data_IF_914492582315
#
_entry.id   IF_914492582315
#
_cell.length_a   1.000
_cell.length_b   1.000
_cell.length_c   1.000
_cell.angle_alpha   90.00
_cell.angle_beta   90.00
_cell.angle_gamma   90.00
#
_symmetry.space_group_name_H-M   'P 1'
#
loop_
_entity.id
_entity.type
_entity.pdbx_description
1 polymer ?
#
# COMPACT_ATOMS: atom_id res chain seq x y z
N UNK A 1 -36.44 73.15 22.87
CA UNK A 1 -37.62 72.60 22.03
C UNK A 1 -36.54 71.58 20.50
N UNK A 2 -36.51 70.18 21.23
CA UNK A 2 -35.70 69.39 20.63
C UNK A 2 -35.77 69.18 19.16
N UNK A 3 -35.55 69.25 18.03
CA UNK A 3 -36.43 69.17 16.46
C UNK A 3 -36.53 67.41 16.33
N UNK A 4 -38.03 66.85 16.02
CA UNK A 4 -37.72 65.70 15.23
C UNK A 4 -36.75 65.31 14.31
N UNK A 5 -35.51 65.78 13.64
CA UNK A 5 -34.21 65.72 13.05
C UNK A 5 -33.18 64.77 13.74
N UNK A 6 -33.00 64.83 15.29
CA UNK A 6 -32.38 63.96 15.47
C UNK A 6 -32.20 62.78 16.19
N UNK A 7 -33.39 61.94 15.93
CA UNK A 7 -34.29 61.02 15.84
C UNK A 7 -34.24 59.64 15.10
N UNK A 8 -33.89 60.18 13.62
CA UNK A 8 -33.67 59.57 12.21
C UNK A 8 -32.39 59.20 12.12
N UNK A 9 -31.25 59.64 12.53
CA UNK A 9 -30.05 58.80 12.70
C UNK A 9 -29.38 57.94 13.55
N UNK A 10 -29.87 57.71 14.35
CA UNK A 10 -29.79 56.51 15.32
C UNK A 10 -30.45 55.15 14.62
N UNK A 11 -31.27 55.58 13.74
CA UNK A 11 -31.97 53.72 13.57
C UNK A 11 -31.73 53.37 11.68
N UNK A 12 -30.19 53.30 11.76
CA UNK A 12 -29.93 52.63 10.26
C UNK A 12 -28.44 52.45 10.72
N UNK A 13 -28.55 50.58 10.44
CA UNK A 13 -27.05 49.96 10.15
C UNK A 13 -27.24 48.72 11.08
N UNK A 14 -28.27 48.05 11.53
CA UNK A 14 -28.22 46.35 11.76
C UNK A 14 -28.06 45.73 10.13
N UNK A 15 -27.06 45.99 9.70
CA UNK A 15 -26.74 44.61 8.44
C UNK A 15 -27.00 43.45 9.45
N UNK A 16 -27.74 42.54 8.42
CA UNK A 16 -27.69 40.99 8.82
C UNK A 16 -26.26 40.78 9.03
N UNK A 17 -25.28 40.55 9.65
CA UNK A 17 -24.47 39.90 10.37
C UNK A 17 -25.34 37.65 9.17
N UNK A 18 -24.78 38.10 7.96
CA UNK A 18 -24.93 36.86 7.48
C UNK A 18 -23.85 36.13 8.22
N UNK A 19 -23.82 35.24 9.04
CA UNK A 19 -23.19 34.21 9.38
C UNK A 19 -22.87 33.42 8.21
N UNK A 20 -21.72 33.45 7.22
CA UNK A 20 -21.48 32.62 6.47
C UNK A 20 -20.77 31.52 7.69
N UNK A 21 -21.86 30.52 7.75
CA UNK A 21 -21.03 29.38 8.10
C UNK A 21 -20.00 29.07 7.10
N UNK A 22 -18.75 29.09 7.32
CA UNK A 22 -17.79 28.10 6.91
C UNK A 22 -18.38 26.82 6.50
N UNK A 23 -18.94 26.76 4.78
CA UNK A 23 -19.45 25.70 4.39
C UNK A 23 -18.20 24.74 4.97
N UNK A 24 -18.45 23.63 5.84
CA UNK A 24 -17.63 22.61 5.88
C UNK A 24 -17.69 22.19 4.47
N UNK A 25 -16.67 22.69 3.68
CA UNK A 25 -16.30 21.93 2.73
C UNK A 25 -16.30 20.67 2.98
N UNK A 26 -17.21 19.47 2.69
CA UNK A 26 -17.55 18.29 2.34
C UNK A 26 -15.78 18.40 1.29
N UNK A 27 -15.08 17.96 1.69
CA UNK A 27 -13.77 17.50 1.11
C UNK A 27 -14.51 16.61 0.52
N UNK A 28 -14.19 17.04 -0.83
CA UNK A 28 -14.91 16.08 -2.13
C UNK A 28 -13.86 14.69 -1.40
N UNK A 29 -14.37 13.48 -1.03
CA UNK A 29 -13.71 12.24 -0.65
C UNK A 29 -13.17 11.67 -1.81
N UNK A 30 -11.91 12.12 -1.82
CA UNK A 30 -10.63 11.78 -2.83
C UNK A 30 -10.86 9.82 -2.71
N UNK A 31 -11.93 9.70 -4.18
CA UNK A 31 -12.35 8.06 -4.32
C UNK A 31 -10.88 7.61 -4.22
N UNK A 32 -10.40 6.62 -3.62
CA UNK A 32 -8.98 5.98 -3.82
C UNK A 32 -9.40 5.15 -4.35
N UNK A 33 -8.10 4.54 -5.33
CA UNK A 33 -8.20 3.84 -6.25
C UNK A 33 -8.25 2.33 -5.55
N UNK A 34 -8.91 1.42 -5.83
CA UNK A 34 -9.03 -0.06 -5.75
C UNK A 34 -8.06 -0.67 -6.34
N UNK A 35 -6.90 -1.23 -5.49
CA UNK A 35 -5.92 -1.83 -5.43
C UNK A 35 -5.94 -3.35 -5.69
N UNK A 36 -5.31 -4.20 -6.01
CA UNK A 36 -5.03 -5.58 -5.44
C UNK A 36 -3.58 -5.78 -5.93
N UNK A 37 -3.24 -6.73 -4.85
CA UNK A 37 -1.64 -7.96 -5.22
C UNK A 37 -2.02 -8.62 -5.84
N UNK A 38 -1.40 -8.95 -6.89
CA UNK A 38 -1.37 -10.13 -8.05
C UNK A 38 -1.31 -11.51 -7.28
N UNK A 39 -0.54 -11.47 -6.54
CA UNK A 39 -0.36 -12.53 -5.53
C UNK A 39 -1.27 -13.81 -4.72
N UNK A 40 -2.39 -12.75 -4.44
CA UNK A 40 -4.14 -13.03 -3.75
C UNK A 40 -4.61 -14.22 -5.36
N UNK A 41 -3.94 -14.16 -6.56
CA UNK A 41 -4.27 -14.98 -7.68
C UNK A 41 -3.69 -15.48 -8.42
N UNK A 42 -2.21 -16.21 -7.54
CA UNK A 42 -1.23 -16.22 -8.48
C UNK A 42 -1.04 -17.21 -9.26
N UNK A 43 -1.48 -18.72 -8.68
CA UNK A 43 -1.60 -20.44 -9.33
C UNK A 43 -2.60 -19.57 -10.42
N UNK A 44 -3.77 -18.75 -10.59
CA UNK A 44 -4.43 -18.71 -12.00
C UNK A 44 -3.56 -17.58 -12.83
N UNK A 45 -2.87 -16.64 -12.42
CA UNK A 45 -2.17 -15.87 -13.43
C UNK A 45 -1.27 -16.34 -13.88
N UNK A 46 -0.45 -16.88 -13.85
CA UNK A 46 0.57 -17.33 -14.18
C UNK A 46 0.38 -18.37 -15.42
N UNK A 47 -0.68 -19.18 -15.78
CA UNK A 47 -1.91 -20.10 -16.40
C UNK A 47 -2.52 -19.12 -17.65
N UNK A 48 -2.94 -18.13 -17.04
CA UNK A 48 -3.58 -17.23 -17.80
C UNK A 48 -3.94 -15.26 -17.85
N UNK A 49 -2.10 -15.11 -18.01
CA UNK A 49 -2.33 -13.19 -17.16
C UNK A 49 -3.70 -12.34 -17.65
N UNK A 50 -3.74 -12.84 -19.13
CA UNK A 50 -4.73 -11.95 -20.05
C UNK A 50 -5.97 -11.96 -19.58
N UNK A 51 -6.85 -13.40 -19.19
CA UNK A 51 -8.25 -13.36 -18.82
C UNK A 51 -8.43 -13.35 -17.01
N UNK A 52 -6.88 -13.68 -16.12
CA UNK A 52 -7.43 -12.88 -15.27
C UNK A 52 -7.15 -11.45 -15.23
N UNK A 53 -6.54 -11.13 -15.95
CA UNK A 53 -6.42 -9.72 -15.65
C UNK A 53 -7.61 -8.78 -16.37
N UNK A 54 -8.55 -9.35 -16.72
CA UNK A 54 -10.03 -8.97 -17.72
C UNK A 54 -10.66 -9.12 -16.76
N UNK A 55 -10.72 -10.18 -15.53
CA UNK A 55 -11.97 -10.65 -14.49
C UNK A 55 -11.69 -9.53 -13.13
N UNK A 56 -9.93 -9.20 -13.12
CA UNK A 56 -9.86 -8.09 -11.70
C UNK A 56 -10.23 -7.03 -12.43
N UNK A 57 -10.25 -6.52 -13.52
CA UNK A 57 -10.90 -5.06 -14.27
C UNK A 57 -12.36 -5.00 -13.97
N UNK A 58 -13.27 -6.24 -14.28
CA UNK A 58 -14.84 -6.64 -14.34
C UNK A 58 -15.02 -6.62 -12.70
N UNK A 59 -14.19 -6.88 -11.96
CA UNK A 59 -14.05 -6.99 -10.72
C UNK A 59 -14.61 -5.43 -9.63
N UNK A 60 -13.75 -4.57 -11.09
CA UNK A 60 -13.72 -2.68 -10.59
C UNK A 60 -12.70 -2.83 -9.99
N UNK A 61 -11.60 -3.31 -10.08
CA UNK A 61 -10.62 -2.71 -9.46
C UNK A 61 -9.69 -2.19 -10.26
N UNK A 62 -8.85 -1.29 -9.99
CA UNK A 62 -8.51 0.04 -11.26
C UNK A 62 -6.94 0.08 -10.86
N UNK A 63 -6.08 -1.01 -10.04
CA UNK A 63 -4.75 -0.90 -9.64
C UNK A 63 -4.27 -2.00 -9.39
N UNK A 64 -3.16 -2.28 -9.87
CA UNK A 64 -2.97 -3.67 -9.64
C UNK A 64 -1.61 -3.54 -8.82
N UNK A 65 -0.67 -4.19 -8.13
CA UNK A 65 0.67 -4.59 -7.75
C UNK A 65 1.02 -6.39 -8.16
N UNK A 66 1.81 -5.82 -9.60
CA UNK A 66 2.43 -7.64 -10.15
C UNK A 66 3.64 -7.87 -9.00
N UNK A 67 3.37 -8.84 -8.88
CA UNK A 67 4.70 -9.78 -8.25
C UNK A 67 5.53 -10.41 -9.73
N UNK A 68 6.84 -11.42 -9.00
CA UNK A 68 7.18 -12.56 -9.74
C UNK A 68 7.89 -11.96 -11.79
N UNK A 69 8.56 -10.48 -10.74
CA UNK A 69 9.43 -10.45 -12.32
C UNK A 69 10.61 -11.52 -12.33
N UNK A 70 10.52 -11.73 -13.45
CA UNK A 70 11.87 -12.28 -14.03
C UNK A 70 12.39 -12.45 -15.59
N UNK A 71 13.62 -11.82 -15.33
CA UNK A 71 14.55 -11.81 -16.78
C UNK A 71 13.04 -11.40 -17.86
N UNK A 72 13.04 -10.31 -17.36
CA UNK A 72 12.40 -8.98 -18.67
C UNK A 72 10.74 -9.64 -18.63
N UNK A 73 10.33 -10.30 -17.78
CA UNK A 73 8.21 -11.38 -18.17
C UNK A 73 8.01 -10.71 -16.65
N UNK A 74 6.85 -10.38 -16.53
CA UNK A 74 5.66 -10.98 -16.06
C UNK A 74 4.62 -12.11 -16.60
N UNK A 75 4.41 -13.31 -15.44
CA UNK A 75 4.02 -14.38 -15.96
C UNK A 75 4.24 -15.12 -17.61
N UNK A 76 5.54 -14.72 -17.86
CA UNK A 76 5.76 -15.12 -19.68
C UNK A 76 5.05 -13.63 -20.42
N UNK A 77 4.79 -13.05 -20.21
CA UNK A 77 4.64 -11.89 -21.05
C UNK A 77 6.01 -10.99 -20.63
N UNK A 78 6.46 -10.66 -22.05
CA UNK A 78 7.46 -9.25 -21.79
C UNK A 78 6.86 -8.09 -20.87
N UNK A 79 7.66 -7.35 -20.31
CA UNK A 79 7.17 -6.22 -19.11
C UNK A 79 5.79 -5.05 -20.10
N UNK A 80 6.72 -4.68 -21.45
CA UNK A 80 5.96 -4.03 -22.23
C UNK A 80 4.42 -4.74 -22.58
N UNK A 81 4.81 -5.69 -22.87
CA UNK A 81 3.66 -6.51 -23.16
C UNK A 81 2.33 -6.33 -22.02
N UNK A 82 2.80 -6.55 -20.96
CA UNK A 82 2.19 -6.71 -19.65
C UNK A 82 1.26 -5.12 -19.49
N UNK A 83 2.44 -4.36 -19.11
CA UNK A 83 1.64 -3.13 -18.99
C UNK A 83 0.99 -2.68 -19.89
N UNK A 84 1.00 -2.49 -21.20
CA UNK A 84 0.33 -2.57 -21.78
C UNK A 84 -1.20 -3.12 -22.11
N UNK A 85 -1.07 -3.87 -22.04
CA UNK A 85 -2.28 -4.80 -21.61
C UNK A 85 -2.97 -4.44 -20.54
N UNK A 86 -2.32 -4.88 -19.65
CA UNK A 86 -3.12 -3.67 -18.38
C UNK A 86 -3.96 -2.50 -18.49
N UNK A 87 -3.03 -1.38 -19.25
CA UNK A 87 -3.08 -0.21 -19.51
C UNK A 87 -4.36 -0.48 -20.11
N UNK A 88 -4.88 -0.98 -21.10
CA UNK A 88 -5.84 -0.99 -22.22
C UNK A 88 -7.07 -1.60 -21.22
N UNK A 89 -6.75 -2.14 -20.39
CA UNK A 89 -8.11 -2.60 -19.30
C UNK A 89 -8.37 -1.78 -18.22
N UNK A 90 -7.31 -0.30 -18.36
CA UNK A 90 -7.88 0.51 -17.41
C UNK A 90 -7.06 0.30 -15.87
N UNK A 91 -6.26 -0.92 -15.92
CA UNK A 91 -5.57 -1.24 -14.73
C UNK A 91 -3.67 -0.36 -14.59
N UNK A 92 -3.69 0.59 -13.79
CA UNK A 92 -2.55 0.97 -13.10
C UNK A 92 -2.14 0.07 -12.61
N UNK A 93 -0.35 0.23 -12.42
CA UNK A 93 0.27 -0.19 -11.72
C UNK A 93 1.08 0.40 -11.00
N UNK A 94 0.73 0.68 -9.97
CA UNK A 94 1.63 2.14 -9.18
C UNK A 94 2.98 1.39 -8.24
N UNK A 95 2.62 0.56 -7.87
CA UNK A 95 3.64 -0.29 -6.81
C UNK A 95 3.58 -2.26 -7.68
N UNK A 96 4.84 -2.53 -7.28
CA UNK A 96 5.15 -4.00 -7.85
C UNK A 96 5.46 -4.87 -6.83
N UNK A 97 5.86 -5.90 -6.28
CA UNK A 97 6.55 -6.88 -5.62
C UNK A 97 8.03 -7.09 -6.57
N UNK A 98 9.63 -6.93 -5.56
CA UNK A 98 10.25 -7.61 -6.57
C UNK A 98 11.14 -8.27 -5.32
N UNK A 99 11.87 -9.51 -5.55
CA UNK A 99 12.93 -10.13 -4.85
C UNK A 99 14.10 -10.36 -5.40
N UNK A 100 15.10 -9.24 -5.17
CA UNK A 100 16.33 -9.38 -5.59
C UNK A 100 17.13 -10.18 -4.91
N UNK A 101 17.18 -11.26 -4.61
CA UNK A 101 17.78 -12.25 -3.56
C UNK A 101 18.88 -12.04 -4.04
N UNK A 102 20.08 -12.40 -4.22
CA UNK A 102 21.78 -11.56 -4.93
C UNK A 102 21.52 -10.38 -4.32
N UNK A 103 21.16 -9.63 -4.32
CA UNK A 103 21.60 -7.75 -3.83
C UNK A 103 21.03 -8.02 -2.56
N UNK A 104 20.16 -8.87 -1.79
CA UNK A 104 19.77 -8.65 -0.42
C UNK A 104 20.44 -9.39 0.58
N UNK A 105 21.37 -10.80 -0.57
CA UNK A 105 22.20 -11.78 0.25
C UNK A 105 23.41 -12.06 -0.03
N UNK A 106 24.12 -11.68 -1.25
CA UNK A 106 25.41 -11.37 -1.41
C UNK A 106 25.72 -9.96 -1.33
N UNK A 107 26.81 -9.67 -0.83
CA UNK A 107 27.96 -8.41 -1.36
C UNK A 107 28.68 -8.67 -2.53
N UNK A 108 27.68 -8.66 -3.85
CA UNK A 108 28.15 -8.99 -5.12
C UNK A 108 28.24 -7.48 -6.40
N UNK A 109 28.69 -8.01 -7.52
CA UNK A 109 28.29 -6.97 -8.62
C UNK A 109 27.35 -7.52 -9.29
N UNK A 110 26.93 -8.72 -9.18
CA UNK A 110 25.44 -9.77 -9.76
C UNK A 110 24.63 -9.15 -8.89
N UNK A 111 24.62 -9.10 -7.43
CA UNK A 111 23.56 -8.63 -6.72
C UNK A 111 23.26 -7.09 -6.94
N UNK A 112 24.17 -6.12 -7.37
CA UNK A 112 24.13 -4.89 -8.13
C UNK A 112 23.48 -5.00 -9.30
N UNK A 113 23.84 -5.93 -9.83
CA UNK A 113 23.16 -6.01 -11.48
C UNK A 113 21.79 -6.33 -10.97
N UNK A 114 21.51 -6.99 -10.20
CA UNK A 114 19.73 -7.40 -10.14
C UNK A 114 18.79 -6.52 -9.50
N UNK A 115 19.57 -6.17 -8.97
CA UNK A 115 18.33 -4.84 -8.64
C UNK A 115 18.37 -3.74 -9.35
N UNK A 116 19.37 -3.49 -10.30
CA UNK A 116 19.44 -2.19 -11.40
C UNK A 116 18.18 -3.28 -12.38
N UNK A 117 18.25 -3.91 -12.49
CA UNK A 117 17.58 -4.56 -13.68
C UNK A 117 16.24 -4.71 -13.61
N UNK A 118 15.65 -4.83 -11.95
CA UNK A 118 14.47 -4.88 -11.36
C UNK A 118 13.95 -3.21 -11.30
N UNK A 119 15.05 -2.37 -11.15
CA UNK A 119 14.53 -0.95 -11.16
C UNK A 119 14.22 -0.55 -12.56
N UNK A 120 15.05 -1.08 -13.67
CA UNK A 120 14.76 -0.41 -14.98
C UNK A 120 13.34 -1.51 -15.42
N UNK A 121 12.98 -2.63 -14.83
CA UNK A 121 11.97 -2.76 -14.93
C UNK A 121 10.43 -2.21 -14.29
N UNK A 122 10.97 -1.83 -13.28
CA UNK A 122 9.92 -1.07 -12.65
C UNK A 122 9.89 0.38 -13.55
N UNK A 123 10.78 0.66 -13.79
CA UNK A 123 10.54 2.35 -14.59
C UNK A 123 9.94 1.94 -16.15
N UNK A 124 10.23 0.59 -16.42
CA UNK A 124 9.27 0.57 -18.04
C UNK A 124 7.79 -0.15 -17.68
N UNK A 125 7.65 -0.69 -16.95
CA UNK A 125 6.04 -0.51 -16.09
C UNK A 125 5.17 0.81 -15.40
N UNK A 126 5.88 1.58 -15.63
CA UNK A 126 5.82 3.66 -14.74
C UNK A 126 5.45 3.16 -13.48
N UNK A 127 6.02 2.21 -12.45
CA UNK A 127 5.98 2.39 -11.12
C UNK A 127 6.09 3.46 -10.62
N UNK A 128 5.55 3.93 -9.50
CA UNK A 128 6.00 4.99 -8.47
C UNK A 128 7.41 4.60 -7.41
N UNK A 129 6.25 3.09 -7.26
CA UNK A 129 6.88 2.17 -5.72
C UNK A 129 7.53 1.08 -5.95
N UNK A 130 9.22 0.82 -6.06
CA UNK A 130 9.80 -0.75 -6.27
C UNK A 130 9.96 -1.19 -4.73
N UNK A 131 8.66 -2.54 -4.40
CA UNK A 131 8.57 -2.46 -2.92
C UNK A 131 9.72 -4.55 -2.71
N UNK A 132 10.31 -4.11 -1.61
CA UNK A 132 11.04 -5.24 -1.02
C UNK A 132 9.76 -5.91 -0.26
N UNK A 133 9.27 -7.12 -0.71
CA UNK A 133 8.37 -7.67 -0.14
C UNK A 133 8.21 -8.91 0.84
N UNK A 134 9.73 -9.42 1.27
CA UNK A 134 9.84 -10.45 1.91
C UNK A 134 11.73 -10.85 2.19
N UNK A 135 11.59 -11.27 3.42
CA UNK A 135 13.21 -11.86 3.74
C UNK A 135 13.08 -13.50 3.99
N UNK A 136 14.01 -13.94 3.38
CA UNK A 136 14.40 -15.62 3.51
C UNK A 136 14.21 -15.93 5.18
N UNK A 137 13.98 -16.76 5.84
CA UNK A 137 14.19 -17.10 7.05
C UNK A 137 15.30 -17.31 7.55
N UNK A 138 16.40 -17.68 7.38
CA UNK A 138 17.67 -17.87 7.30
C UNK A 138 18.16 -15.97 8.11
N UNK A 139 17.60 -15.27 6.96
CA UNK A 139 18.09 -13.76 7.00
C UNK A 139 17.36 -12.79 8.39
N UNK A 140 16.64 -13.30 9.30
CA UNK A 140 15.29 -12.77 10.29
C UNK A 140 16.11 -12.44 11.66
N UNK A 141 17.69 -12.56 11.36
CA UNK A 141 17.90 -11.73 12.77
C UNK A 141 18.45 -10.36 13.29
N UNK A 142 18.62 -9.83 14.38
CA UNK A 142 18.82 -8.62 13.93
C UNK A 142 20.03 -7.78 13.40
N UNK A 143 20.85 -8.48 13.23
CA UNK A 143 22.07 -7.94 12.42
C UNK A 143 21.85 -7.91 11.09
N UNK A 144 21.11 -9.25 11.16
CA UNK A 144 20.53 -9.20 9.12
C UNK A 144 19.47 -8.10 9.04
N UNK A 145 18.37 -7.65 9.97
CA UNK A 145 17.28 -6.59 9.71
C UNK A 145 18.82 -5.40 9.73
N UNK A 146 19.94 -5.20 10.39
CA UNK A 146 20.51 -3.89 10.10
C UNK A 146 21.47 -4.17 9.07
N UNK A 147 21.76 -4.92 8.43
CA UNK A 147 22.33 -4.91 6.95
C UNK A 147 21.23 -4.86 6.09
N UNK A 148 20.25 -5.52 5.95
CA UNK A 148 19.00 -4.97 5.65
C UNK A 148 18.54 -3.31 5.13
N UNK A 149 18.72 -2.46 6.43
CA UNK A 149 18.43 -1.49 6.59
C UNK A 149 19.66 -0.45 5.73
N UNK A 150 20.87 -1.08 5.84
CA UNK A 150 21.78 -0.23 5.09
C UNK A 150 21.60 -0.60 3.22
N UNK A 151 21.43 -1.91 2.94
CA UNK A 151 20.95 -2.16 1.26
C UNK A 151 19.60 -1.50 1.00
N UNK A 152 18.26 -1.13 1.59
CA UNK A 152 17.45 -0.70 1.60
C UNK A 152 17.69 0.78 0.95
N UNK A 153 18.71 1.37 2.54
CA UNK A 153 18.97 2.97 1.88
C UNK A 153 19.63 3.00 0.70
N UNK A 154 20.76 2.04 0.04
CA UNK A 154 21.15 2.09 -1.16
C UNK A 154 20.73 1.81 -2.27
N UNK A 155 19.74 0.95 -2.08
CA UNK A 155 18.79 0.63 -3.28
C UNK A 155 18.03 1.86 -3.69
N UNK A 156 17.33 2.66 -2.31
CA UNK A 156 17.05 3.88 -2.34
C UNK A 156 17.27 4.57 -2.91
N UNK A 157 18.56 5.12 -2.98
CA UNK A 157 19.73 5.89 -3.47
C UNK A 157 19.48 5.86 -5.31
N UNK A 158 19.09 4.10 -5.48
CA UNK A 158 19.32 3.87 -6.81
C UNK A 158 17.68 4.44 -7.63
N UNK A 159 16.83 3.73 -6.97
CA UNK A 159 15.59 4.09 -7.33
C UNK A 159 15.06 5.71 -7.28
N UNK A 160 15.52 6.53 -6.37
CA UNK A 160 15.50 8.26 -6.53
C UNK A 160 16.39 8.72 -7.50
N UNK A 161 17.19 8.12 -8.35
CA UNK A 161 17.99 8.05 -9.52
C UNK A 161 16.86 8.02 -10.66
N UNK A 162 16.42 7.33 -10.45
CA UNK A 162 15.07 6.77 -11.40
C UNK A 162 14.08 6.75 -11.46
N UNK A 163 13.62 8.03 -10.73
CA UNK A 163 12.57 8.49 -10.47
C UNK A 163 11.51 7.72 -9.63
N UNK A 164 11.81 6.47 -8.68
CA UNK A 164 11.19 5.68 -7.80
C UNK A 164 11.22 6.42 -7.05
N UNK A 165 10.37 5.35 -6.01
CA UNK A 165 10.58 5.64 -4.52
C UNK A 165 10.69 3.79 -4.13
N UNK A 166 11.70 3.76 -3.27
CA UNK A 166 11.78 2.37 -2.63
C UNK A 166 10.87 2.30 -1.91
N UNK A 167 9.99 1.21 -1.12
CA UNK A 167 9.03 0.44 -0.18
C UNK A 167 10.05 -0.68 -0.02
N UNK A 168 9.59 -1.45 1.95
CA UNK A 168 9.30 -2.38 1.97
C UNK A 168 8.65 -2.52 2.98
N UNK A 169 7.97 -3.86 2.38
CA UNK A 169 6.48 -4.87 2.79
C UNK A 169 6.56 -5.62 4.06
N UNK A 170 5.96 -5.44 5.07
CA UNK A 170 5.97 -6.27 6.20
C UNK A 170 5.68 -7.42 6.18
N UNK A 171 5.82 -8.34 7.37
CA UNK A 171 5.16 -9.31 7.59
C UNK A 171 5.10 -9.51 8.92
N UNK A 172 4.88 -10.71 9.76
CA UNK A 172 4.71 -11.02 11.41
C UNK A 172 6.49 -10.76 12.03
N UNK A 173 6.64 -11.20 10.94
CA UNK A 173 7.91 -11.70 11.94
C UNK A 173 9.20 -10.78 12.38
N UNK A 174 9.25 -9.68 11.19
CA UNK A 174 9.83 -8.11 11.71
C UNK A 174 9.29 -7.75 12.96
N UNK A 175 8.08 -8.25 13.64
CA UNK A 175 7.76 -7.88 15.16
C UNK A 175 8.28 -8.71 16.05
N UNK A 176 8.98 -9.76 15.36
CA UNK A 176 9.39 -10.74 16.35
C UNK A 176 10.54 -9.73 17.26
N UNK A 177 10.38 -10.29 18.72
CA UNK A 177 11.13 -9.48 19.94
C UNK A 177 12.28 -10.24 19.84
N UNK A 178 13.57 -9.29 20.08
CA UNK A 178 14.56 -10.01 20.31
C UNK A 178 15.77 -9.00 22.02
N UNK A 179 15.45 -9.47 22.97
CA UNK A 179 15.51 -8.27 24.29
C UNK A 179 15.11 -6.99 24.19
N UNK A 180 13.74 -7.17 23.60
CA UNK A 180 13.25 -5.91 23.76
C UNK A 180 12.95 -4.83 22.40
N UNK A 181 14.16 -5.31 21.17
CA UNK A 181 13.79 -4.85 19.98
C UNK A 181 13.55 -5.68 18.90
N UNK A 182 12.70 -5.08 18.37
CA UNK A 182 12.14 -5.84 16.59
C UNK A 182 13.19 -5.35 15.60
N UNK A 183 13.11 -6.39 14.55
CA UNK A 183 13.75 -6.17 13.02
C UNK A 183 12.64 -4.40 12.45
N UNK A 184 10.92 -4.74 13.06
CA UNK A 184 10.57 -3.32 12.13
C UNK A 184 11.32 -2.28 12.78
N UNK A 185 11.31 -1.90 14.09
CA UNK A 185 11.86 -0.83 14.77
C UNK A 185 13.21 -0.58 14.38
N UNK A 186 14.30 -1.70 14.07
CA UNK A 186 15.86 -1.45 13.18
C UNK A 186 15.11 -0.87 12.09
N UNK A 187 14.53 -1.52 10.81
CA UNK A 187 14.24 -0.92 9.59
C UNK A 187 13.22 0.73 10.09
N UNK A 188 12.78 0.96 9.91
CA UNK A 188 11.98 2.06 10.61
C UNK A 188 12.48 2.97 11.14
N UNK A 189 13.93 2.92 11.94
CA UNK A 189 14.68 4.00 12.76
C UNK A 189 16.50 4.03 11.89
N UNK A 190 16.92 2.83 11.15
CA UNK A 190 17.80 3.19 10.02
C UNK A 190 17.86 3.01 8.72
N UNK A 191 16.78 3.17 8.37
CA UNK A 191 16.63 3.68 7.16
C UNK A 191 16.28 5.23 6.83
N UNK A 192 16.88 5.76 5.90
CA UNK A 192 16.46 7.20 5.28
C UNK A 192 14.81 7.08 5.17
N UNK A 193 14.57 8.09 5.96
CA UNK A 193 13.06 8.47 5.75
C UNK A 193 12.31 9.10 4.22
N UNK A 194 13.23 9.29 3.20
CA UNK A 194 13.27 10.43 2.03
C UNK A 194 13.89 9.31 1.06
N UNK A 195 14.43 7.99 1.19
CA UNK A 195 14.88 7.28 0.18
C UNK A 195 14.18 5.54 0.75
N UNK A 196 13.25 5.43 1.76
CA UNK A 196 12.29 4.41 2.41
C UNK A 196 11.27 4.34 3.15
N UNK A 197 10.45 3.86 1.90
CA UNK A 197 8.96 4.05 2.76
C UNK A 197 8.57 2.47 3.04
N UNK A 198 7.72 2.78 3.59
CA UNK A 198 6.59 1.26 3.69
C UNK A 198 5.00 0.96 3.62
N UNK A 199 5.22 -0.18 3.07
CA UNK A 199 4.19 -0.73 2.76
C UNK A 199 3.82 -1.78 3.63
N UNK A 200 2.58 -1.16 4.26
CA UNK A 200 1.98 -1.47 5.84
C UNK A 200 0.93 -2.67 5.32
N UNK A 201 1.22 -4.40 5.22
CA UNK A 201 -0.07 -5.26 5.52
C UNK A 201 -0.77 -5.17 6.96
N UNK A 202 -1.89 -5.08 7.08
CA UNK A 202 -2.25 -4.89 8.05
C UNK A 202 -3.02 -5.94 8.78
N UNK A 203 -2.93 -7.27 8.04
CA UNK A 203 -3.34 -8.66 8.53
C UNK A 203 -2.13 -8.78 9.12
N UNK A 204 -0.87 -8.61 8.48
CA UNK A 204 0.59 -9.00 9.58
C UNK A 204 0.71 -8.61 10.87
N UNK A 205 0.36 -7.00 10.20
CA UNK A 205 0.58 -6.26 12.01
C UNK A 205 -0.28 -6.47 12.73
N UNK A 206 -1.60 -7.10 12.44
CA UNK A 206 -2.70 -7.39 13.70
C UNK A 206 -2.46 -9.08 13.77
N UNK A 207 -1.64 -9.59 13.00
CA UNK A 207 -1.40 -11.23 13.54
C UNK A 207 -0.26 -11.06 14.51
N UNK A 208 0.48 -10.16 14.27
CA UNK A 208 1.62 -10.09 15.22
C UNK A 208 1.17 -8.96 16.56
N UNK A 209 0.02 -8.64 16.97
CA UNK A 209 -0.50 -8.15 18.00
C UNK A 209 -0.24 -6.95 18.05
N UNK A 210 0.25 -5.89 16.85
CA UNK A 210 0.94 -4.96 17.02
C UNK A 210 -0.73 -4.11 16.27
N UNK A 211 -0.79 -3.08 17.26
CA UNK A 211 -1.61 -1.67 16.67
C UNK A 211 -1.44 -1.05 15.33
N UNK A 212 -1.60 -1.17 14.22
CA UNK A 212 -2.03 -0.33 12.82
C UNK A 212 -1.79 1.37 13.42
N UNK A 213 -2.62 1.49 14.19
CA UNK A 213 -3.03 3.33 14.35
C UNK A 213 -2.15 4.01 15.07
N UNK A 214 -0.91 3.12 15.92
CA UNK A 214 -0.21 3.45 17.08
C UNK A 214 1.13 3.40 15.87
N UNK A 215 1.45 2.73 14.72
CA UNK A 215 2.54 2.72 13.88
C UNK A 215 2.01 3.62 12.62
N UNK A 216 1.31 4.15 12.61
CA UNK A 216 1.14 4.91 11.33
C UNK A 216 1.23 6.39 12.33
N UNK A 217 1.04 6.74 13.46
CA UNK A 217 1.14 7.93 13.89
C UNK A 217 2.74 7.88 14.36
N UNK A 218 3.61 6.38 15.00
CA UNK A 218 4.65 6.59 14.67
C UNK A 218 5.71 7.03 13.44
N UNK A 219 5.06 6.49 12.55
CA UNK A 219 5.62 6.45 10.88
C UNK A 219 5.10 7.90 10.17
N UNK A 220 4.12 8.92 10.85
CA UNK A 220 3.56 9.79 9.85
C UNK A 220 3.99 10.49 8.51
N UNK A 221 3.44 9.92 7.19
CA UNK A 221 3.88 10.27 6.49
C UNK A 221 4.91 9.24 5.51
N UNK A 222 4.92 8.22 6.23
CA UNK A 222 6.02 7.45 5.80
C UNK A 222 5.84 5.83 5.15
N UNK A 223 4.08 5.74 5.39
CA UNK A 223 3.35 4.91 5.28
C UNK A 223 2.56 4.64 4.05
N UNK A 224 3.16 5.19 2.98
CA UNK A 224 1.95 5.21 1.23
C UNK A 224 0.99 4.52 0.59
N UNK A 225 1.70 2.41 1.22
CA UNK A 225 0.97 1.97 0.71
C UNK A 225 0.54 0.67 1.65
N UNK A 226 -0.55 0.14 1.57
CA UNK A 226 -1.19 -1.08 2.30
C UNK A 226 -1.70 -2.07 1.52
N UNK A 227 -1.68 -2.85 2.12
CA UNK A 227 -2.01 -4.08 1.91
C UNK A 227 -3.19 -4.45 3.15
N UNK A 228 -4.52 -4.86 1.96
CA UNK A 228 -5.77 -4.34 2.89
C UNK A 228 -6.34 -5.82 3.05
N UNK A 229 -5.87 -6.85 3.86
CA UNK A 229 -5.82 -8.53 4.15
C UNK A 229 -6.80 -8.13 5.62
N UNK A 230 -7.57 -9.53 5.25
CA UNK A 230 -8.57 -9.29 6.40
C UNK A 230 -7.96 -10.55 6.60
N UNK A 231 -8.46 -10.52 8.45
CA UNK A 231 -7.99 -11.87 9.04
C UNK A 231 -9.33 -13.18 9.40
N UNK A 232 -9.63 -14.02 9.19
CA UNK A 232 -10.73 -14.95 9.94
C UNK A 232 -11.20 -14.61 11.26
N UNK A 233 -12.64 -14.52 11.29
CA UNK A 233 -13.21 -14.27 13.17
C UNK A 233 -13.15 -15.47 13.76
N UNK A 234 -12.97 -16.63 13.52
CA UNK A 234 -12.19 -17.96 14.16
C UNK A 234 -11.18 -18.91 14.20
N UNK A 235 -10.40 -18.37 13.40
CA UNK A 235 -8.97 -18.85 12.99
C UNK A 235 -8.17 -17.49 12.52
N UNK A 236 -7.38 -16.64 12.83
CA UNK A 236 -6.39 -16.07 12.93
C UNK A 236 -5.05 -16.46 11.99
N UNK A 237 -5.30 -17.72 11.77
CA UNK A 237 -4.05 -17.99 10.61
C UNK A 237 -4.81 -18.15 9.24
N UNK A 238 -5.82 -17.71 9.06
CA UNK A 238 -6.81 -18.12 7.82
C UNK A 238 -7.04 -16.55 7.59
N UNK A 239 -6.85 -16.10 6.44
CA UNK A 239 -7.78 -14.74 5.56
C UNK A 239 -8.94 -15.06 5.14
N UNK A 240 -9.88 -13.77 5.23
CA UNK A 240 -10.64 -14.00 4.66
C UNK A 240 -11.35 -12.75 3.54
N UNK A 241 -12.09 -12.75 2.95
CA UNK A 241 -12.66 -11.53 1.89
C UNK A 241 -12.79 -10.42 3.05
N UNK A 242 -12.34 -9.02 2.49
CA UNK A 242 -12.26 -8.06 2.88
C UNK A 242 -13.56 -7.75 3.51
N UNK A 243 -13.78 -7.31 5.03
CA UNK A 243 -14.78 -7.12 5.77
C UNK A 243 -15.72 -8.03 5.95
N UNK A 244 -15.35 -9.15 5.98
CA UNK A 244 -15.84 -10.63 6.70
C UNK A 244 -15.41 -11.11 7.50
N UNK A 245 -14.02 -10.57 7.71
CA UNK A 245 -13.11 -11.04 9.06
C UNK A 245 -13.42 -10.14 9.93
N UNK A 246 -11.97 -9.70 11.02
CA UNK A 246 -12.05 -9.27 12.18
C UNK A 246 -11.24 -8.37 12.36
N UNK A 247 -11.01 -7.51 11.33
CA UNK A 247 -9.98 -6.06 11.27
C UNK A 247 -10.72 -5.41 10.86
N UNK A 248 -11.09 -4.03 11.62
CA UNK A 248 -11.98 -2.64 11.71
C UNK A 248 -11.32 -1.91 10.70
N UNK A 249 -11.25 -2.01 9.36
CA UNK A 249 -10.85 -1.39 8.15
C UNK A 249 -11.34 0.38 8.27
N UNK A 250 -12.42 0.21 9.03
CA UNK A 250 -13.22 1.55 8.97
C UNK A 250 -12.62 2.68 9.71
N UNK A 251 -12.36 1.74 10.92
CA UNK A 251 -11.39 2.72 11.80
C UNK A 251 -10.20 3.14 11.28
N UNK A 252 -8.89 2.10 10.91
CA UNK A 252 -8.11 2.14 10.40
C UNK A 252 -7.95 3.00 8.93
N UNK A 253 -9.09 3.16 8.10
CA UNK A 253 -8.81 4.09 7.19
C UNK A 253 -9.04 5.91 7.50
N UNK A 254 -9.15 5.81 9.00
CA UNK A 254 -9.22 7.14 9.31
C UNK A 254 -7.92 7.75 9.02
N UNK A 255 -6.91 6.79 9.13
CA UNK A 255 -5.72 7.05 9.78
C UNK A 255 -4.98 7.70 7.94
N UNK A 256 -5.55 7.13 6.76
CA UNK A 256 -4.60 6.82 5.37
C UNK A 256 -4.69 8.51 5.61
N UNK A 257 -4.88 9.80 5.96
CA UNK A 257 -4.13 11.27 5.97
C UNK A 257 -3.00 11.09 6.94
N UNK A 258 -2.94 10.47 8.19
CA UNK A 258 -1.49 10.31 9.00
C UNK A 258 -0.64 9.39 8.43
N UNK A 259 -0.84 8.48 7.53
CA UNK A 259 0.08 7.67 7.59
C UNK A 259 0.35 7.90 6.24
N UNK A 260 0.19 8.99 5.21
CA UNK A 260 0.46 9.48 4.11
C UNK A 260 -0.28 8.34 2.79
N UNK A 261 -1.19 7.84 2.88
CA UNK A 261 -1.51 6.63 2.01
C UNK A 261 -2.14 7.38 0.56
N UNK A 262 -1.57 6.81 -0.18
CA UNK A 262 -1.63 6.80 -1.76
C UNK A 262 -1.99 6.03 -2.36
N UNK A 263 -1.89 4.47 -1.93
CA UNK A 263 -2.79 3.28 -2.50
C UNK A 263 -2.64 1.96 -1.62
N UNK A 264 -3.67 1.63 -1.98
CA UNK A 264 -4.18 0.13 -1.29
C UNK A 264 -4.32 -0.96 -1.77
N UNK A 265 -3.78 -1.85 -1.63
CA UNK A 265 -3.84 -3.49 -2.53
C UNK A 265 -5.00 -4.32 -1.44
N UNK A 266 -6.01 -5.05 -2.14
CA UNK A 266 -6.51 -6.37 -1.34
C UNK A 266 -5.54 -7.04 -1.35
N UNK A 267 -4.65 -7.96 -0.68
CA UNK A 267 -4.49 -9.31 -0.71
C UNK A 267 -5.21 -10.25 0.02
N UNK A 268 -5.33 -11.46 -0.53
CA UNK A 268 -5.48 -12.96 0.32
C UNK A 268 -5.11 -13.89 -0.05
N UNK A 269 -4.41 -15.09 0.46
CA UNK A 269 -3.65 -16.23 0.17
C UNK A 269 -3.65 -17.20 0.03
N UNK A 270 -5.43 -17.21 0.95
CA UNK A 270 -5.69 -18.68 1.46
C UNK A 270 -7.66 -18.53 1.52
N UNK A 271 -8.21 -19.30 2.61
CA UNK A 271 -9.60 -19.55 2.79
C UNK A 271 -10.18 -18.57 1.31
N UNK A 272 -10.59 -18.97 0.27
CA UNK A 272 -11.27 -18.56 -0.63
C UNK A 272 -12.27 -19.18 -0.67
N UNK A 273 -13.04 -18.06 -0.83
CA UNK A 273 -14.99 -18.74 -0.74
C UNK A 273 -15.67 -18.52 -2.31
N UNK A 274 -16.38 -18.93 -3.16
CA UNK A 274 -15.81 -20.14 -2.81
C UNK A 274 -14.32 -20.59 -3.98
N UNK A 275 -13.98 -20.19 -3.78
CA UNK A 275 -12.80 -19.43 -5.28
C UNK A 275 -12.18 -17.51 -5.03
N UNK A 276 -10.75 -17.77 -5.58
CA UNK A 276 -10.25 -16.42 -5.26
C UNK A 276 -11.41 -15.40 -6.35
N UNK A 277 -11.41 -15.95 -7.63
CA UNK A 277 -11.62 -15.30 -8.60
C UNK A 277 -13.39 -14.52 -7.63
N UNK A 278 -14.09 -15.54 -6.48
CA UNK A 278 -15.43 -14.68 -6.06
C UNK A 278 -14.72 -14.09 -5.37
N UNK A 279 -13.48 -14.28 -4.37
CA UNK A 279 -13.43 -13.79 -3.12
C UNK A 279 -12.88 -11.73 -3.52
N UNK A 280 -12.22 -11.90 -4.67
CA UNK A 280 -11.60 -10.83 -4.52
C UNK A 280 -12.72 -9.66 -5.13
N UNK A 281 -13.95 -10.57 -5.60
CA UNK A 281 -15.12 -9.64 -6.16
C UNK A 281 -16.10 -9.15 -4.64
N UNK A 282 -16.01 -9.91 -3.93
CA UNK A 282 -16.36 -9.65 -2.76
C UNK A 282 -15.62 -8.82 -1.94
N UNK A 283 -14.49 -8.62 -1.82
CA UNK A 283 -13.56 -7.79 -0.92
C UNK A 283 -14.10 -6.84 -1.97
N UNK A 284 -13.93 -6.32 -3.50
CA UNK A 284 -14.19 -4.97 -4.34
C UNK A 284 -15.32 -4.50 -3.68
N UNK A 285 -16.41 -5.05 -3.80
CA UNK A 285 -17.66 -4.79 -3.30
C UNK A 285 -17.93 -4.43 -1.69
N UNK A 286 -17.29 -4.75 -1.01
CA UNK A 286 -17.29 -4.56 0.50
C UNK A 286 -16.63 -3.28 0.41
N UNK A 287 -15.30 -2.62 -0.29
CA UNK A 287 -14.55 -1.98 -0.33
C UNK A 287 -15.55 -0.60 -0.51
N UNK A 288 -16.03 -0.68 -2.14
CA UNK A 288 -16.48 0.10 -2.60
C UNK A 288 -17.51 0.54 -1.60
N UNK A 289 -18.57 -0.11 -0.87
CA UNK A 289 -19.33 0.04 -0.17
C UNK A 289 -19.49 0.82 1.10
N UNK A 290 -18.37 0.64 1.21
CA UNK A 290 -18.04 1.18 2.96
C UNK A 290 -16.45 1.82 3.22
N UNK A 291 -15.35 2.12 2.34
CA UNK A 291 -14.35 2.14 2.83
C UNK A 291 -13.59 3.57 1.50
N UNK A 292 -14.26 3.37 0.37
CA UNK A 292 -13.70 4.71 -0.26
C UNK A 292 -15.63 5.37 -1.21
#
# INVERSE_FOLDING_TARGET
>A
MSTRRSFLKQAGLITPAVMLMPDMLWADKKKHAIGIQLYTLRELIVKDPKGILDKIAAAGYTEIEPFGYNGGKYYGMPVKEFAAYSASLGLKAPSGHYMPQKYLYEDSEAGNAEIKDFIAAAVEMKHEYLIIPWLHPEHRQLDDFKRLAGKLNQAGEWCKKAGLQLGYHNHDFEFKSYDGKTGYDILTTQTDQDLVKFEMDLYWVSFANQDPEQLFNKLKGRVPLWHVKDMDKADRSKQTEVGNGQIDFKAIFKFAAVSGMKHFYVEQENNYIPDPVSSIQSSAKYIKANLV
#
